data_IF_422912907610
#
_entry.id   IF_422912907610
#
_cell.length_a   1.000
_cell.length_b   1.000
_cell.length_c   1.000
_cell.angle_alpha   90.00
_cell.angle_beta   90.00
_cell.angle_gamma   90.00
#
_symmetry.space_group_name_H-M   'P 1'
#
loop_
_entity.id
_entity.type
_entity.pdbx_description
1 polymer ?
#
# COMPACT_ATOMS: atom_id res chain seq x y z
N UNK A 1 17.01 6.31 18.66
CA UNK A 1 16.98 5.97 17.65
C UNK A 1 17.21 4.49 16.70
N UNK A 2 15.87 3.85 16.37
CA UNK A 2 15.59 2.62 16.39
C UNK A 2 14.95 2.57 15.60
N UNK A 3 14.75 1.65 14.28
CA UNK A 3 15.19 0.86 13.36
C UNK A 3 14.82 0.95 12.54
N UNK A 4 15.43 0.59 11.06
CA UNK A 4 15.51 0.58 10.05
C UNK A 4 15.27 -1.01 9.51
N UNK A 5 14.85 -1.56 10.34
CA UNK A 5 14.95 -2.87 10.48
C UNK A 5 13.30 -3.87 10.10
N UNK A 6 13.55 -3.53 8.36
CA UNK A 6 12.20 -4.37 7.60
C UNK A 6 12.77 -4.43 6.08
N UNK A 7 14.10 -4.55 5.94
CA UNK A 7 14.34 -5.47 4.94
C UNK A 7 14.15 -6.89 5.16
N UNK A 8 12.90 -7.02 4.80
CA UNK A 8 12.76 -8.54 4.29
C UNK A 8 13.20 -9.72 4.18
N UNK A 9 12.90 -11.00 4.09
CA UNK A 9 13.76 -11.64 2.88
C UNK A 9 13.34 -11.99 2.20
N UNK A 10 14.67 -11.52 0.90
CA UNK A 10 14.25 -10.93 -0.44
C UNK A 10 14.11 -9.91 -0.58
N UNK A 11 14.51 -8.87 0.11
CA UNK A 11 14.87 -7.49 -0.57
C UNK A 11 13.59 -6.95 -0.77
N UNK A 12 12.70 -7.13 0.04
CA UNK A 12 11.46 -6.57 0.05
C UNK A 12 10.83 -5.87 1.22
N UNK A 13 10.31 -4.43 1.46
CA UNK A 13 10.22 -3.55 2.60
C UNK A 13 8.74 -3.83 3.35
N UNK A 14 8.43 -4.52 4.24
CA UNK A 14 7.62 -4.22 5.21
C UNK A 14 6.71 -3.06 5.44
N UNK A 15 5.82 -2.02 5.28
CA UNK A 15 5.15 -1.08 5.56
C UNK A 15 4.34 -1.19 6.65
N UNK A 16 4.06 -0.28 7.31
CA UNK A 16 2.96 -0.91 8.83
C UNK A 16 1.56 -0.59 8.05
N UNK A 17 0.53 -1.29 8.30
CA UNK A 17 -0.63 -0.73 7.96
C UNK A 17 -1.55 0.84 8.55
N UNK A 18 -1.25 0.61 9.65
CA UNK A 18 -1.71 2.00 9.98
C UNK A 18 -0.83 3.28 9.57
N UNK A 19 -0.29 3.46 8.58
CA UNK A 19 0.52 4.35 8.15
C UNK A 19 2.01 4.80 9.35
N UNK A 20 1.66 6.56 8.72
CA UNK A 20 2.86 6.77 9.62
C UNK A 20 2.74 6.82 11.09
N UNK A 21 1.72 7.13 11.32
CA UNK A 21 1.07 7.40 12.35
C UNK A 21 1.61 8.78 13.52
N UNK A 22 2.11 9.68 12.35
CA UNK A 22 2.62 11.31 12.71
C UNK A 22 1.83 12.74 11.90
N UNK A 23 1.83 13.47 12.36
CA UNK A 23 1.23 14.76 11.12
C UNK A 23 2.26 14.75 10.20
N UNK A 24 1.93 15.28 8.84
CA UNK A 24 1.99 15.50 7.83
C UNK A 24 3.45 16.39 8.06
N UNK A 25 4.60 16.26 7.27
CA UNK A 25 5.88 17.43 7.62
C UNK A 25 5.29 18.69 7.32
N UNK A 26 6.30 19.55 7.36
CA UNK A 26 5.62 20.83 6.95
C UNK A 26 5.89 21.07 5.06
N UNK A 27 4.90 21.87 4.76
CA UNK A 27 4.68 22.12 3.25
C UNK A 27 5.83 22.17 2.33
N UNK A 28 6.56 22.05 1.45
CA UNK A 28 7.88 22.34 1.22
C UNK A 28 8.13 23.48 0.18
N UNK A 29 6.63 23.62 -0.07
CA UNK A 29 6.77 24.29 -1.53
C UNK A 29 6.02 25.84 -0.96
N UNK A 30 6.69 26.39 -1.73
CA UNK A 30 6.29 28.07 -1.21
C UNK A 30 4.97 28.50 -1.20
N UNK A 31 3.76 28.46 -1.78
CA UNK A 31 2.55 28.56 -0.99
C UNK A 31 1.60 27.38 -1.33
N UNK A 32 0.66 27.10 -0.89
CA UNK A 32 -0.22 25.87 -0.39
C UNK A 32 -1.73 26.70 -0.69
N UNK A 33 -2.46 25.79 -1.60
CA UNK A 33 -3.70 26.01 -1.50
C UNK A 33 -4.22 25.30 -1.05
N UNK A 34 -5.89 25.30 0.02
CA UNK A 34 -6.22 24.40 0.68
C UNK A 34 -6.33 22.98 0.25
N UNK A 35 -6.76 23.13 -1.01
CA UNK A 35 -6.98 21.56 -1.57
C UNK A 35 -5.40 20.67 -1.60
N UNK A 36 -4.41 21.27 -1.66
CA UNK A 36 -3.06 20.83 -1.62
C UNK A 36 -2.96 20.18 -0.67
N UNK A 37 -3.05 21.07 1.20
CA UNK A 37 -2.97 20.94 2.03
C UNK A 37 -4.08 19.38 2.37
N UNK A 38 -4.95 19.54 1.87
CA UNK A 38 -5.99 18.32 2.61
C UNK A 38 -5.10 16.94 1.58
N UNK A 39 -4.71 16.95 0.59
CA UNK A 39 -4.02 16.25 -0.39
C UNK A 39 -3.02 15.68 0.65
N UNK A 40 -2.15 16.62 0.95
CA UNK A 40 -0.76 16.37 1.92
C UNK A 40 -1.05 15.63 2.94
N UNK A 41 -1.89 16.45 3.74
CA UNK A 41 -2.21 15.14 5.02
C UNK A 41 -2.33 13.84 4.85
N UNK A 42 -3.39 13.93 3.77
CA UNK A 42 -3.92 12.54 2.95
C UNK A 42 -3.08 11.32 2.56
N UNK A 43 -1.94 11.99 1.89
CA UNK A 43 -0.09 11.46 1.78
C UNK A 43 0.15 11.04 2.58
N UNK A 44 0.41 11.65 3.36
CA UNK A 44 1.39 11.75 4.57
C UNK A 44 0.97 10.23 6.36
N UNK A 45 -0.63 10.20 5.84
CA UNK A 45 -1.16 9.37 6.55
C UNK A 45 -1.00 7.74 6.26
N UNK A 46 -0.48 7.51 5.07
CA UNK A 46 -0.28 6.65 4.43
C UNK A 46 0.56 5.47 4.86
N UNK A 47 0.55 4.05 4.30
CA UNK A 47 1.73 2.98 4.82
C UNK A 47 3.19 3.39 4.40
N UNK A 48 3.19 4.00 2.96
CA UNK A 48 4.08 4.49 2.05
C UNK A 48 5.13 6.11 2.51
N UNK A 49 4.39 6.75 3.40
CA UNK A 49 5.26 7.81 3.97
C UNK A 49 6.30 7.34 4.51
N UNK A 50 6.33 6.49 5.60
CA UNK A 50 7.43 5.74 5.90
C UNK A 50 8.67 5.68 5.51
N UNK A 51 8.32 5.35 4.22
CA UNK A 51 9.34 5.00 2.94
C UNK A 51 9.94 6.56 2.45
N UNK A 52 9.05 7.62 2.30
CA UNK A 52 8.99 8.70 2.28
C UNK A 52 10.10 9.73 2.55
N UNK A 53 9.34 9.31 4.18
CA UNK A 53 10.42 10.04 5.35
C UNK A 53 12.14 9.37 5.35
N UNK A 54 12.14 8.41 5.26
CA UNK A 54 13.68 7.73 5.33
C UNK A 54 14.43 8.09 4.14
N UNK A 55 13.50 8.38 2.50
CA UNK A 55 14.11 8.54 1.28
C UNK A 55 14.72 10.15 1.33
N UNK A 56 13.67 10.87 2.06
CA UNK A 56 13.56 12.48 2.02
C UNK A 56 13.04 12.51 0.73
N UNK A 57 11.70 12.15 0.45
CA UNK A 57 11.13 12.74 -0.41
C UNK A 57 9.91 13.55 -0.66
N UNK A 58 10.22 14.28 0.72
CA UNK A 58 9.06 15.29 1.18
C UNK A 58 8.41 16.36 -0.05
N UNK A 59 9.61 16.56 -1.19
CA UNK A 59 9.21 17.62 -2.37
C UNK A 59 8.65 16.78 -3.28
N UNK A 60 9.02 15.64 -3.77
CA UNK A 60 8.45 14.82 -4.49
C UNK A 60 6.90 14.55 -4.48
N UNK A 61 6.56 14.21 -2.82
CA UNK A 61 5.37 13.47 -2.54
C UNK A 61 4.35 15.62 -2.84
N UNK A 62 5.36 16.36 -2.79
CA UNK A 62 4.63 17.63 -2.85
C UNK A 62 3.93 18.40 -3.98
N UNK A 63 5.49 18.35 -4.95
CA UNK A 63 4.99 17.95 -6.49
C UNK A 63 4.24 16.96 -6.80
N UNK A 64 3.97 15.75 -6.68
CA UNK A 64 2.76 15.02 -6.74
C UNK A 64 1.36 15.36 -6.03
N UNK A 65 1.50 16.18 -5.15
CA UNK A 65 0.13 16.78 -4.47
C UNK A 65 -0.36 17.80 -5.16
N UNK A 66 0.13 18.97 -5.52
CA UNK A 66 0.50 19.98 -6.93
C UNK A 66 -0.44 19.53 -8.10
N UNK A 67 0.44 18.69 -8.49
CA UNK A 67 0.02 17.91 -9.68
C UNK A 67 -1.28 16.97 -9.85
N UNK A 68 -1.54 16.55 -8.73
CA UNK A 68 -2.82 15.54 -8.53
C UNK A 68 -4.62 16.49 -8.24
N UNK A 69 -4.11 17.82 -7.39
CA UNK A 69 -5.10 19.30 -6.99
C UNK A 69 -5.15 19.59 -8.63
N UNK A 70 -4.28 19.76 -9.31
CA UNK A 70 -4.37 20.59 -10.82
C UNK A 70 -5.08 19.44 -11.64
N UNK A 71 -4.94 18.69 -11.69
CA UNK A 71 -5.34 16.84 -12.26
C UNK A 71 -7.29 16.55 -12.04
N UNK A 72 -7.47 17.01 -10.76
CA UNK A 72 -9.23 16.85 -10.55
C UNK A 72 -9.52 17.64 -11.29
N UNK A 73 -9.10 19.19 -11.30
CA UNK A 73 -10.01 20.22 -12.07
C UNK A 73 -11.02 20.00 -13.19
N UNK A 74 -11.61 19.95 -13.30
CA UNK A 74 -13.15 19.85 -14.89
C UNK A 74 -11.93 20.42 -16.24
N UNK A 75 -11.74 21.01 -16.11
CA UNK A 75 -10.41 21.91 -17.19
C UNK A 75 -9.24 21.60 -17.14
N UNK A 76 -8.73 20.49 -15.97
CA UNK A 76 -7.33 19.92 -15.95
C UNK A 76 -7.23 19.22 -16.91
N UNK A 77 -5.63 19.19 -17.56
CA UNK A 77 -4.69 19.29 -18.99
C UNK A 77 -4.70 18.26 -19.17
N UNK A 78 -4.95 17.44 -20.30
CA UNK A 78 -4.20 15.77 -20.10
C UNK A 78 -3.30 15.17 -19.78
N UNK A 79 -2.28 16.77 -20.27
CA UNK A 79 -0.47 16.02 -20.12
C UNK A 79 -0.21 16.36 -18.12
N UNK A 80 -0.75 16.78 -17.61
CA UNK A 80 -1.11 16.93 -16.12
C UNK A 80 -1.78 15.52 -15.30
N UNK A 81 -2.79 15.04 -15.65
CA UNK A 81 -2.97 13.79 -15.71
C UNK A 81 -2.02 12.30 -15.87
N UNK A 82 -1.35 12.77 -17.35
CA UNK A 82 0.05 11.51 -17.61
C UNK A 82 0.97 12.09 -16.47
N UNK A 83 1.37 13.02 -16.16
CA UNK A 83 2.00 13.09 -15.15
C UNK A 83 1.86 12.75 -13.49
N UNK A 84 0.68 12.79 -12.93
CA UNK A 84 0.15 11.78 -11.96
C UNK A 84 0.66 10.54 -11.96
N UNK A 85 0.39 9.54 -13.04
CA UNK A 85 0.38 8.68 -13.12
C UNK A 85 1.97 8.07 -12.86
N UNK A 86 2.87 9.10 -13.25
CA UNK A 86 4.43 8.75 -13.48
C UNK A 86 4.75 8.78 -12.01
N UNK A 87 4.20 10.00 -11.19
CA UNK A 87 4.32 9.69 -9.87
C UNK A 87 3.83 8.63 -9.13
N UNK A 88 2.73 8.56 -9.28
CA UNK A 88 2.19 7.17 -8.46
C UNK A 88 2.74 6.01 -8.58
N UNK A 89 3.60 6.12 -9.50
CA UNK A 89 4.80 4.71 -9.93
C UNK A 89 5.66 5.12 -9.25
N UNK A 90 6.63 6.36 -9.33
CA UNK A 90 7.85 6.61 -8.49
C UNK A 90 7.33 6.45 -6.77
N UNK A 91 6.41 7.07 -6.19
CA UNK A 91 5.93 6.89 -5.03
C UNK A 91 5.70 6.04 -4.35
N UNK A 92 5.11 4.61 -5.07
CA UNK A 92 4.57 3.26 -4.65
C UNK A 92 3.30 3.57 -4.53
N UNK A 93 2.15 4.42 -5.09
CA UNK A 93 0.78 4.75 -4.88
C UNK A 93 0.25 3.37 -5.59
N UNK A 94 1.05 3.02 -6.92
CA UNK A 94 0.11 2.37 -7.75
C UNK A 94 0.67 0.89 -7.49
N UNK A 95 -0.25 -0.32 -8.20
CA UNK A 95 0.17 -1.66 -7.83
C UNK A 95 1.47 -1.84 -8.56
N UNK A 96 1.92 -1.34 -9.52
CA UNK A 96 3.27 -1.37 -10.50
C UNK A 96 4.28 -0.88 -9.60
N UNK A 97 4.24 0.57 -8.78
CA UNK A 97 5.04 1.20 -8.45
C UNK A 97 5.27 0.48 -7.03
N UNK A 98 4.19 -0.41 -5.86
CA UNK A 98 4.68 -1.11 -5.12
C UNK A 98 5.50 -2.03 -5.50
N UNK A 99 5.35 -2.58 -6.31
CA UNK A 99 6.09 -3.93 -6.83
C UNK A 99 7.49 -3.55 -7.55
N UNK A 100 7.55 -2.99 -8.28
CA UNK A 100 9.01 -1.68 -8.86
C UNK A 100 9.91 -1.26 -7.54
N UNK A 101 9.62 -0.67 -6.55
CA UNK A 101 10.11 -0.14 -5.04
C UNK A 101 9.73 -1.73 -4.50
N UNK A 102 9.76 -2.97 -4.18
CA UNK A 102 10.04 -3.92 -3.51
C UNK A 102 8.69 -3.64 -2.38
N UNK A 103 7.74 -2.74 -2.22
CA UNK A 103 7.01 -2.78 -0.94
C UNK A 103 5.73 -3.71 -0.82
N UNK A 104 5.30 -3.68 0.60
CA UNK A 104 4.13 -4.66 0.69
C UNK A 104 3.74 -3.84 2.24
N UNK A 105 2.19 -3.68 2.35
CA UNK A 105 1.94 -3.48 3.65
C UNK A 105 1.88 -4.85 4.11
N UNK A 106 1.48 -4.36 5.98
CA UNK A 106 1.51 -5.18 6.58
C UNK A 106 0.15 -5.69 6.78
N UNK A 107 -0.37 -6.72 6.35
CA UNK A 107 -1.94 -7.01 7.40
C UNK A 107 -2.44 -6.63 8.45
N UNK A 108 -3.19 -5.44 8.40
CA UNK A 108 -3.66 -5.04 9.42
C UNK A 108 -3.85 -6.11 10.58
N UNK A 109 -3.45 -5.18 12.09
CA UNK A 109 -3.39 -6.35 13.36
C UNK A 109 -5.06 -6.29 13.39
N UNK A 110 -5.53 -7.53 13.96
CA UNK A 110 -6.97 -7.81 14.51
C UNK A 110 -6.84 -7.51 15.39
N UNK A 111 -6.13 -5.99 16.03
CA UNK A 111 -6.36 -5.09 17.58
C UNK A 111 -7.83 -4.40 17.08
N UNK A 112 -8.85 -4.28 16.46
CA UNK A 112 -10.15 -3.90 16.67
C UNK A 112 -11.45 -4.98 15.95
N UNK A 113 -11.69 -5.68 16.39
CA UNK A 113 -12.84 -6.88 15.84
C UNK A 113 -12.97 -7.50 17.12
N UNK A 114 -12.68 -6.68 18.44
CA UNK A 114 -12.98 -7.28 19.66
C UNK A 114 -14.37 -6.90 19.81
N UNK A 115 -15.08 -6.27 19.25
CA UNK A 115 -16.54 -5.98 19.71
C UNK A 115 -17.25 -6.27 18.27
N UNK A 116 -18.16 -7.13 18.38
CA UNK A 116 -19.07 -7.51 17.10
C UNK A 116 -18.58 -9.15 16.29
N UNK A 117 -18.03 -10.28 16.95
CA UNK A 117 -18.46 -11.35 16.65
C UNK A 117 -18.20 -12.70 17.66
N UNK A 118 -18.80 -11.86 18.56
CA UNK A 118 -19.57 -13.37 19.36
C UNK A 118 -20.09 -14.81 18.62
N UNK A 119 -19.52 -15.70 18.07
CA UNK A 119 -20.11 -17.12 17.84
C UNK A 119 -19.92 -17.29 16.74
N UNK A 120 -19.19 -17.52 16.05
CA UNK A 120 -18.88 -18.59 14.03
C UNK A 120 -17.41 -19.57 14.90
N UNK A 121 -18.05 -20.71 14.85
CA UNK A 121 -17.64 -22.06 14.70
C UNK A 121 -16.91 -22.62 13.95
N UNK A 122 -15.95 -22.99 13.49
CA UNK A 122 -14.85 -23.39 12.43
C UNK A 122 -15.65 -23.74 11.40
N UNK A 123 -15.81 -23.85 10.30
CA UNK A 123 -16.64 -24.54 9.05
C UNK A 123 -15.45 -25.23 8.72
N UNK A 124 -16.08 -26.40 8.26
CA UNK A 124 -15.33 -27.93 8.20
C UNK A 124 -14.19 -27.95 6.79
N UNK A 125 -13.12 -28.56 7.35
CA UNK A 125 -11.72 -27.89 6.31
C UNK A 125 -12.12 -28.94 4.75
N UNK A 126 -12.11 -28.10 3.34
CA UNK A 126 -12.11 -28.80 2.15
C UNK A 126 -11.24 -29.27 2.06
N UNK A 127 -11.68 -31.03 1.45
CA UNK A 127 -10.49 -31.70 1.07
C UNK A 127 -9.62 -31.30 0.13
N UNK A 128 -8.55 -31.78 0.44
CA UNK A 128 -7.38 -31.24 -0.62
C UNK A 128 -7.20 -31.67 -2.08
N UNK A 129 -6.88 -31.17 -2.74
CA UNK A 129 -7.04 -32.00 -4.26
C UNK A 129 -5.99 -33.60 -4.09
N UNK A 130 -5.12 -33.23 -2.92
CA UNK A 130 -4.47 -34.85 -2.88
C UNK A 130 -5.44 -36.28 -2.65
N UNK A 131 -6.49 -35.87 -1.90
CA UNK A 131 -7.66 -36.41 -1.20
C UNK A 131 -8.17 -37.16 -2.67
N UNK A 132 -8.66 -36.78 -3.58
CA UNK A 132 -8.99 -36.90 -4.82
C UNK A 132 -8.18 -37.69 -5.79
N UNK A 133 -6.78 -38.16 -5.59
CA UNK A 133 -6.08 -39.28 -6.24
C UNK A 133 -6.12 -40.52 -5.50
N UNK A 134 -6.60 -40.81 -5.43
CA UNK A 134 -6.75 -42.59 -4.90
C UNK A 134 -6.61 -43.44 -6.08
N UNK A 135 -5.58 -43.73 -6.19
CA UNK A 135 -5.02 -45.08 -7.28
C UNK A 135 -5.76 -46.04 -6.88
N UNK A 136 -6.47 -46.77 -8.04
CA UNK A 136 -7.08 -47.54 -8.42
C UNK A 136 -6.27 -48.46 -8.77
N UNK A 137 -6.53 -49.85 -7.71
CA UNK A 137 -5.40 -51.06 -7.95
C UNK A 137 -6.03 -51.61 -9.39
N UNK A 138 -5.05 -51.62 -10.13
CA UNK A 138 -4.90 -52.87 -11.53
C UNK A 138 -5.24 -54.02 -11.08
N UNK A 139 -6.31 -55.21 -11.16
CA UNK A 139 -6.16 -56.08 -10.97
C UNK A 139 -6.46 -56.86 -12.08
N UNK A 140 -5.19 -57.44 -12.92
CA UNK A 140 -5.41 -58.22 -13.73
C UNK A 140 -5.66 -59.65 -13.41
N UNK A 141 -6.55 -60.26 -14.84
CA UNK A 141 -6.11 -61.90 -14.60
C UNK A 141 -7.18 -62.64 -14.00
N UNK A 142 -8.56 -63.17 -14.69
CA UNK A 142 -9.07 -64.54 -14.63
C UNK A 142 -9.92 -64.61 -15.77
#
# INVERSE_FOLDING_TARGET
>A
MRSSKAADKGGWRTLPAEGRGRPAPEWPLTTASERELDLWDGQWAKPQAVAWEDMGQELEVALFVRTLAEAERADGRVDVKKMVRSYLDSLGLSVAGMNRNRWKVAPASEAEEETVTAGTEPAPRRPSARDRLKVVPNGEGA
#
